data_IF_685217203655
#
_entry.id   IF_685217203655
#
_cell.length_a   1.000
_cell.length_b   1.000
_cell.length_c   1.000
_cell.angle_alpha   90.00
_cell.angle_beta   90.00
_cell.angle_gamma   90.00
#
_symmetry.space_group_name_H-M   'P 1'
#
loop_
_entity.id
_entity.type
_entity.pdbx_description
1 polymer ?
#
# COMPACT_ATOMS: atom_id res chain seq x y z
N UNK A 1 -9.39 14.79 4.09
CA UNK A 1 -10.93 14.66 4.77
C UNK A 1 -11.46 13.48 4.57
N UNK A 2 -11.39 12.33 4.58
CA UNK A 2 -12.38 11.18 3.74
C UNK A 2 -11.98 10.31 5.06
N UNK A 3 -10.94 10.24 5.95
CA UNK A 3 -10.61 9.67 6.86
C UNK A 3 -11.44 10.17 8.56
N UNK A 4 -11.69 11.42 8.62
CA UNK A 4 -12.33 12.05 9.43
C UNK A 4 -14.44 11.54 9.06
N UNK A 5 -14.20 11.51 7.78
CA UNK A 5 -16.23 11.38 7.18
C UNK A 5 -15.97 9.65 7.08
N UNK A 6 -14.88 8.85 7.47
CA UNK A 6 -14.94 7.24 7.47
C UNK A 6 -15.42 6.98 8.74
N UNK A 7 -14.64 8.06 9.87
CA UNK A 7 -14.47 7.75 11.38
C UNK A 7 -15.77 8.06 12.07
N UNK A 8 -16.79 9.12 11.31
CA UNK A 8 -18.01 9.50 11.70
C UNK A 8 -19.23 8.75 11.68
N UNK A 9 -18.77 7.53 10.20
CA UNK A 9 -19.64 7.00 9.68
C UNK A 9 -18.99 5.61 10.93
N UNK A 10 -18.27 4.76 11.27
CA UNK A 10 -17.63 3.82 11.61
C UNK A 10 -18.11 3.62 13.19
N UNK A 11 -18.01 5.74 13.49
CA UNK A 11 -18.34 5.13 15.19
C UNK A 11 -20.24 5.64 15.08
N UNK A 12 -21.16 6.43 14.61
CA UNK A 12 -21.92 6.58 14.54
C UNK A 12 -23.02 5.43 14.79
N UNK A 13 -23.47 5.15 16.40
CA UNK A 13 -24.41 4.67 16.98
C UNK A 13 -25.20 5.07 18.11
N UNK A 14 -26.05 6.00 17.32
CA UNK A 14 -26.76 7.10 17.91
C UNK A 14 -27.59 6.38 18.99
N UNK A 15 -27.99 4.79 18.72
CA UNK A 15 -28.84 4.19 19.53
C UNK A 15 -29.16 3.24 20.57
N UNK A 16 -27.58 2.62 20.78
CA UNK A 16 -27.36 1.44 21.34
C UNK A 16 -25.60 1.50 22.39
N UNK A 17 -25.09 2.61 22.61
CA UNK A 17 -23.74 2.30 22.79
C UNK A 17 -23.25 4.48 23.39
N UNK A 18 -24.56 5.62 23.58
CA UNK A 18 -23.97 6.87 23.24
C UNK A 18 -23.25 6.55 24.90
N UNK A 19 -22.22 6.38 25.19
CA UNK A 19 -21.00 7.24 26.48
C UNK A 19 -20.69 7.64 26.85
N UNK A 20 -21.81 8.68 26.59
CA UNK A 20 -21.45 10.09 27.39
C UNK A 20 -20.25 10.71 28.69
N UNK A 21 -19.39 11.21 28.02
CA UNK A 21 -18.41 11.40 29.05
C UNK A 21 -17.34 10.34 28.88
N UNK A 22 -17.31 9.14 28.25
CA UNK A 22 -16.11 8.04 27.99
C UNK A 22 -16.03 8.73 26.10
N UNK A 23 -16.44 8.57 25.11
CA UNK A 23 -16.09 8.05 24.11
C UNK A 23 -16.63 9.58 23.62
N UNK A 24 -17.58 10.53 24.00
CA UNK A 24 -17.26 12.04 23.86
C UNK A 24 -17.84 12.86 25.09
N UNK A 25 -17.32 14.31 25.01
CA UNK A 25 -17.89 14.85 26.35
C UNK A 25 -19.20 14.96 27.06
N UNK A 26 -19.13 15.20 27.80
CA UNK A 26 -20.82 15.53 28.74
C UNK A 26 -20.91 17.05 28.40
N UNK A 27 -20.98 18.11 26.71
CA UNK A 27 -20.63 18.99 27.08
C UNK A 27 -21.84 20.03 26.11
N UNK A 28 -23.04 20.92 25.76
CA UNK A 28 -23.69 21.13 25.21
C UNK A 28 -23.03 21.69 23.85
N UNK A 29 -21.64 22.20 23.91
CA UNK A 29 -20.63 22.82 22.80
C UNK A 29 -20.59 21.71 22.04
N UNK A 30 -20.71 20.40 22.13
CA UNK A 30 -20.05 19.25 21.64
C UNK A 30 -21.23 18.33 20.83
N UNK A 31 -21.10 18.47 19.89
CA UNK A 31 -21.97 17.45 18.71
C UNK A 31 -22.04 16.36 19.50
N UNK A 32 -23.24 16.23 19.80
CA UNK A 32 -24.04 14.63 20.16
C UNK A 32 -23.41 13.30 19.67
N UNK A 33 -22.86 12.69 20.01
CA UNK A 33 -22.68 11.41 19.57
C UNK A 33 -21.09 11.75 18.12
N UNK A 34 -20.48 12.74 18.24
CA UNK A 34 -19.84 12.84 17.97
C UNK A 34 -18.14 12.33 18.25
N UNK A 35 -17.56 11.65 17.93
CA UNK A 35 -16.28 10.33 18.41
C UNK A 35 -15.22 11.12 17.96
N UNK A 36 -14.16 11.51 18.59
CA UNK A 36 -12.98 12.41 18.18
C UNK A 36 -11.90 11.51 17.86
N UNK A 37 -12.06 11.18 16.52
CA UNK A 37 -10.41 9.99 16.49
C UNK A 37 -9.30 10.58 16.00
N UNK A 38 -8.02 10.65 16.66
CA UNK A 38 -6.80 10.70 16.04
C UNK A 38 -6.66 10.45 14.34
N UNK A 39 -6.81 11.47 13.67
CA UNK A 39 -5.99 11.13 12.43
C UNK A 39 -4.17 11.68 12.64
N UNK A 40 -3.67 10.60 12.38
CA UNK A 40 -2.07 11.05 12.13
C UNK A 40 -1.96 11.81 10.60
N UNK A 41 -0.72 12.15 10.17
CA UNK A 41 -0.37 12.51 9.39
C UNK A 41 1.68 13.16 9.32
N UNK A 42 2.08 12.80 7.63
CA UNK A 42 3.15 13.51 7.84
C UNK A 42 2.84 14.40 6.11
N UNK A 43 4.30 14.84 6.18
CA UNK A 43 4.48 15.91 5.04
C UNK A 43 4.59 15.54 3.93
N UNK A 44 3.22 15.72 2.76
CA UNK A 44 3.73 15.45 1.57
C UNK A 44 4.76 14.72 0.97
N UNK A 45 5.51 15.35 0.94
CA UNK A 45 7.12 15.24 0.04
C UNK A 45 7.65 14.10 0.47
N UNK A 46 7.66 14.12 1.94
CA UNK A 46 7.99 12.52 2.74
C UNK A 46 7.10 11.36 2.90
N UNK A 47 6.05 11.55 2.27
CA UNK A 47 4.86 10.47 3.04
C UNK A 47 5.54 9.13 1.52
N UNK A 48 6.67 8.77 1.99
CA UNK A 48 6.53 7.32 1.27
C UNK A 48 5.73 5.79 1.05
N UNK A 49 4.84 6.37 2.33
CA UNK A 49 3.84 5.13 2.79
C UNK A 49 2.50 5.55 2.08
N UNK A 50 2.05 6.73 1.93
CA UNK A 50 0.69 7.62 1.44
C UNK A 50 1.27 7.84 0.45
N UNK A 51 1.57 8.04 -0.24
CA UNK A 51 2.44 9.15 -1.50
C UNK A 51 3.63 8.32 -2.22
N UNK A 52 2.82 7.42 -3.23
CA UNK A 52 3.44 6.95 -4.35
C UNK A 52 4.36 8.04 -4.93
N UNK A 53 3.54 9.12 -4.90
CA UNK A 53 4.30 10.22 -5.93
C UNK A 53 5.10 10.84 -4.86
N UNK A 54 5.84 10.56 -4.06
CA UNK A 54 6.35 11.43 -2.93
C UNK A 54 7.95 12.22 -3.14
N UNK A 55 8.15 12.82 -2.94
CA UNK A 55 9.48 13.22 -3.83
C UNK A 55 10.59 12.43 -3.65
N UNK A 56 11.11 11.65 -4.85
CA UNK A 56 12.07 10.99 -4.93
C UNK A 56 12.42 10.68 -6.41
N UNK A 57 14.45 11.01 -5.89
CA UNK A 57 15.38 11.15 -6.88
C UNK A 57 15.66 9.85 -7.94
N UNK A 58 15.46 9.17 -7.47
CA UNK A 58 15.12 7.29 -7.66
C UNK A 58 13.90 7.18 -8.74
N UNK A 59 13.27 7.92 -8.63
CA UNK A 59 11.70 7.85 -9.38
C UNK A 59 11.65 8.58 -10.30
N UNK A 60 12.17 9.60 -10.51
CA UNK A 60 12.56 10.28 -11.35
C UNK A 60 13.50 9.78 -12.27
N UNK A 61 14.95 9.26 -12.24
CA UNK A 61 15.82 8.28 -12.71
C UNK A 61 14.91 7.01 -13.66
N UNK A 62 14.39 6.37 -12.76
CA UNK A 62 13.45 5.40 -13.60
C UNK A 62 12.69 5.63 -14.46
N UNK A 63 11.96 6.72 -14.35
CA UNK A 63 11.03 7.35 -15.54
C UNK A 63 12.05 8.08 -16.33
N UNK A 64 12.91 8.53 -16.52
CA UNK A 64 14.03 8.83 -17.67
C UNK A 64 14.49 7.47 -18.36
N UNK A 65 14.27 6.06 -17.88
CA UNK A 65 14.87 5.08 -18.07
C UNK A 65 13.57 4.34 -19.30
N UNK A 66 12.45 4.40 -17.84
CA UNK A 66 11.19 3.84 -18.86
C UNK A 66 10.98 4.90 -20.12
N UNK A 67 11.50 5.78 -20.25
CA UNK A 67 10.26 7.04 -21.20
C UNK A 67 11.84 5.97 -22.52
N UNK A 68 12.73 5.93 -22.54
CA UNK A 68 13.54 5.34 -23.32
C UNK A 68 13.00 4.16 -24.01
N UNK A 69 12.33 3.09 -23.45
CA UNK A 69 11.62 1.81 -23.91
C UNK A 69 11.10 1.97 -24.91
N UNK A 70 11.14 0.78 -25.82
CA UNK A 70 10.21 0.40 -26.89
C UNK A 70 8.66 0.68 -26.79
N UNK A 71 8.12 0.27 -25.38
CA UNK A 71 6.36 0.61 -25.29
C UNK A 71 6.27 1.89 -25.07
N UNK A 72 7.35 2.73 -24.48
CA UNK A 72 6.68 4.09 -23.76
C UNK A 72 7.22 4.93 -25.28
N UNK A 73 7.76 4.50 -26.15
CA UNK A 73 8.27 5.33 -28.03
C UNK A 73 6.95 4.87 -29.06
N UNK A 74 6.35 3.82 -28.65
CA UNK A 74 5.31 2.82 -29.53
C UNK A 74 3.99 3.71 -28.82
N UNK A 75 3.96 3.91 -27.54
CA UNK A 75 2.20 4.81 -26.94
C UNK A 75 2.90 5.86 -27.71
N UNK A 76 3.76 6.46 -27.44
CA UNK A 76 3.96 8.20 -28.03
C UNK A 76 2.96 8.23 -29.39
N UNK A 77 4.02 7.34 -30.41
CA UNK A 77 4.11 7.51 -31.65
C UNK A 77 2.61 6.70 -32.14
N UNK A 78 1.62 6.13 -31.15
CA UNK A 78 0.36 5.63 -31.65
C UNK A 78 -0.89 6.31 -31.49
N UNK A 79 -0.51 7.96 -30.22
CA UNK A 79 -1.27 8.97 -29.97
C UNK A 79 -0.70 9.88 -30.35
N UNK A 80 -0.19 9.85 -31.26
CA UNK A 80 0.17 11.44 -31.89
C UNK A 80 -0.59 12.19 -32.53
N UNK A 81 -1.58 11.98 -32.56
CA UNK A 81 -2.68 13.05 -33.52
C UNK A 81 -3.66 12.67 -32.41
N UNK A 82 -3.89 12.01 -31.36
CA UNK A 82 -5.06 12.33 -29.92
C UNK A 82 -4.24 13.56 -29.44
N UNK A 83 -3.14 13.77 -28.71
CA UNK A 83 -2.36 13.88 -28.18
C UNK A 83 -1.90 15.25 -28.61
N UNK A 84 -2.08 16.10 -30.52
CA UNK A 84 -2.23 17.28 -30.97
C UNK A 84 -3.49 17.39 -30.63
N UNK A 85 -4.67 17.09 -30.94
CA UNK A 85 -5.97 17.24 -30.76
C UNK A 85 -6.03 17.95 -29.51
N UNK A 86 -5.53 17.14 -28.34
CA UNK A 86 -5.79 17.54 -27.04
C UNK A 86 -4.90 19.02 -27.00
N UNK A 87 -3.85 19.17 -27.12
CA UNK A 87 -2.91 20.14 -27.26
C UNK A 87 -3.43 21.28 -27.87
N UNK A 88 -4.09 21.26 -29.20
CA UNK A 88 -4.94 22.28 -29.61
C UNK A 88 -6.37 22.68 -29.08
N UNK A 89 -6.64 21.43 -28.22
CA UNK A 89 -8.01 22.22 -27.04
C UNK A 89 -7.13 23.09 -26.22
N UNK A 90 -6.43 22.91 -25.62
CA UNK A 90 -5.91 23.34 -24.02
C UNK A 90 -5.07 24.96 -24.92
N UNK A 91 -4.76 24.99 -25.77
CA UNK A 91 -3.62 26.09 -26.50
C UNK A 91 -2.47 25.33 -25.71
N UNK A 92 -1.88 24.82 -25.33
CA UNK A 92 -0.81 24.63 -24.92
C UNK A 92 0.05 23.17 -25.32
N UNK A 93 1.39 23.01 -25.48
CA UNK A 93 1.91 21.46 -24.82
C UNK A 93 1.74 20.88 -23.79
N UNK A 94 1.31 19.41 -23.83
CA UNK A 94 0.59 18.30 -22.91
C UNK A 94 1.73 17.45 -23.18
N UNK A 95 2.95 17.38 -22.27
CA UNK A 95 3.96 16.16 -21.91
C UNK A 95 3.11 15.01 -21.72
N UNK A 96 3.23 13.47 -22.20
CA UNK A 96 2.47 12.56 -22.01
C UNK A 96 2.66 12.27 -20.84
N UNK A 97 3.27 12.69 -20.31
CA UNK A 97 2.82 12.68 -18.09
C UNK A 97 1.95 13.17 -17.60
N UNK A 98 1.66 14.38 -18.66
CA UNK A 98 0.73 15.48 -18.02
C UNK A 98 -0.56 15.31 -18.43
N UNK A 99 -0.91 14.02 -19.25
CA UNK A 99 -2.25 13.92 -19.62
C UNK A 99 -3.53 13.65 -18.77
N UNK A 100 -2.84 12.78 -17.74
CA UNK A 100 -3.91 12.70 -16.51
C UNK A 100 -4.26 13.56 -15.86
N UNK A 101 -3.85 14.95 -16.17
CA UNK A 101 -4.48 16.36 -15.79
C UNK A 101 -5.66 16.67 -15.70
N UNK A 102 -5.97 16.45 -17.51
CA UNK A 102 -6.92 16.57 -18.60
C UNK A 102 -8.09 15.44 -17.97
N UNK A 103 -7.65 14.21 -18.25
CA UNK A 103 -8.26 13.35 -17.75
C UNK A 103 -9.56 13.08 -17.01
N UNK A 104 -8.48 13.46 -15.87
CA UNK A 104 -9.33 13.50 -14.54
C UNK A 104 -10.33 14.92 -14.50
N UNK A 105 -9.11 16.03 -14.87
CA UNK A 105 -10.35 16.95 -15.04
C UNK A 105 -12.08 16.79 -15.69
N UNK A 106 -11.69 16.32 -16.88
CA UNK A 106 -12.76 16.12 -17.78
C UNK A 106 -13.80 15.04 -17.11
N UNK A 107 -13.00 13.91 -16.07
CA UNK A 107 -14.01 13.10 -15.46
C UNK A 107 -15.12 13.96 -14.66
N UNK A 108 -13.86 14.69 -13.67
CA UNK A 108 -14.55 15.41 -12.64
C UNK A 108 -15.57 16.01 -13.07
N UNK A 109 -15.40 16.88 -14.16
CA UNK A 109 -16.71 18.04 -14.99
C UNK A 109 -18.37 17.02 -15.32
N UNK A 110 -17.36 15.70 -16.27
CA UNK A 110 -18.86 14.75 -16.16
C UNK A 110 -19.65 14.63 -15.20
N UNK A 111 -19.03 13.90 -13.68
CA UNK A 111 -19.49 13.27 -12.90
C UNK A 111 -20.35 14.52 -12.18
N UNK A 112 -20.36 15.84 -12.58
CA UNK A 112 -21.10 17.01 -11.91
C UNK A 112 -21.94 17.59 -12.83
N UNK A 113 -21.97 16.88 -14.24
CA UNK A 113 -22.70 17.69 -15.47
C UNK A 113 -22.22 18.89 -15.99
N UNK A 114 -20.93 18.99 -16.02
CA UNK A 114 -20.52 19.93 -16.72
C UNK A 114 -20.18 19.68 -18.24
N UNK A 115 -20.32 20.29 -18.98
CA UNK A 115 -19.42 20.35 -19.96
C UNK A 115 -18.40 20.56 -20.87
N UNK A 116 -17.65 19.27 -21.06
CA UNK A 116 -15.90 18.99 -21.56
C UNK A 116 -15.72 19.66 -22.93
N UNK A 117 -14.33 20.06 -23.21
CA UNK A 117 -14.02 20.89 -24.44
C UNK A 117 -14.16 19.52 -25.24
N UNK A 118 -14.20 18.13 -24.87
CA UNK A 118 -14.27 17.28 -25.69
C UNK A 118 -15.60 16.00 -26.18
N UNK A 119 -15.31 15.45 -27.53
CA UNK A 119 -16.02 14.68 -27.44
C UNK A 119 -16.06 13.29 -26.80
N UNK A 120 -16.98 12.53 -27.27
CA UNK A 120 -16.82 11.02 -26.74
C UNK A 120 -15.65 10.10 -26.96
N UNK A 121 -15.48 10.35 -28.13
CA UNK A 121 -14.51 9.53 -28.95
C UNK A 121 -13.12 10.01 -28.48
N UNK A 122 -12.74 11.12 -28.73
CA UNK A 122 -11.68 11.96 -27.51
C UNK A 122 -11.12 11.63 -26.43
N UNK A 123 -12.39 11.54 -25.73
CA UNK A 123 -12.10 11.13 -24.20
C UNK A 123 -12.01 9.30 -23.96
N UNK A 124 -12.55 8.94 -24.82
CA UNK A 124 -12.77 7.56 -24.66
C UNK A 124 -10.87 6.86 -24.67
N UNK A 125 -10.25 7.69 -26.33
CA UNK A 125 -8.87 7.54 -26.58
C UNK A 125 -8.26 8.15 -24.98
N UNK A 126 -8.25 9.14 -25.01
CA UNK A 126 -7.80 9.89 -23.63
C UNK A 126 -7.42 8.89 -22.35
N UNK A 127 -8.75 8.54 -21.84
CA UNK A 127 -8.85 7.59 -21.06
C UNK A 127 -7.76 6.35 -21.61
N UNK A 128 -7.89 5.73 -22.41
CA UNK A 128 -7.30 4.48 -22.72
C UNK A 128 -5.65 5.08 -22.37
N UNK A 129 -5.11 5.79 -23.57
CA UNK A 129 -4.11 5.94 -23.47
C UNK A 129 -3.77 6.41 -21.96
N UNK A 130 -3.80 6.89 -20.85
CA UNK A 130 -3.61 7.98 -19.59
C UNK A 130 -3.57 6.17 -18.64
N UNK A 131 -4.90 5.35 -19.29
CA UNK A 131 -4.55 3.79 -18.02
C UNK A 131 -3.18 3.21 -18.38
N UNK A 132 -2.32 3.24 -20.13
CA UNK A 132 -1.68 2.65 -20.93
C UNK A 132 -0.03 3.44 -19.88
N UNK A 133 -0.18 4.86 -19.82
CA UNK A 133 1.11 5.96 -18.97
C UNK A 133 1.16 5.22 -17.76
N UNK A 134 0.06 5.20 -17.07
CA UNK A 134 -0.64 5.17 -15.42
C UNK A 134 0.22 3.26 -15.35
N UNK A 135 0.05 2.32 -15.85
CA UNK A 135 0.34 1.24 -16.19
C UNK A 135 2.08 1.16 -15.93
N UNK A 136 2.62 1.76 -17.20
CA UNK A 136 4.02 1.91 -17.24
C UNK A 136 4.58 2.40 -15.82
N UNK A 137 4.06 3.22 -15.77
CA UNK A 137 4.97 4.68 -14.46
C UNK A 137 4.55 3.66 -12.93
N UNK A 138 3.84 2.45 -13.15
CA UNK A 138 3.62 1.73 -11.73
C UNK A 138 4.35 -0.14 -12.29
N UNK A 139 5.10 0.40 -13.48
CA UNK A 139 5.37 -0.63 -13.96
C UNK A 139 5.73 -2.07 -14.40
N UNK A 140 4.24 -1.85 -14.75
CA UNK A 140 3.75 -3.07 -15.54
C UNK A 140 3.53 -2.89 -17.05
N UNK A 141 3.51 -3.76 -17.68
CA UNK A 141 3.54 -4.18 -19.15
C UNK A 141 4.38 -3.45 -20.09
N UNK A 142 5.82 -3.72 -19.09
CA UNK A 142 6.80 -3.02 -19.71
C UNK A 142 7.82 -4.46 -19.52
N UNK A 143 8.86 -4.90 -20.16
CA UNK A 143 9.73 -5.43 -20.30
C UNK A 143 11.14 -4.94 -19.76
N UNK A 144 11.79 -5.45 -19.14
CA UNK A 144 13.33 -5.18 -18.11
C UNK A 144 13.82 -4.57 -19.44
N UNK A 145 14.51 -3.51 -19.16
CA UNK A 145 15.46 -2.57 -20.18
C UNK A 145 16.87 -1.84 -19.65
N UNK A 146 17.71 -1.75 -20.34
CA UNK A 146 18.70 -1.56 -19.61
C UNK A 146 19.79 -1.57 -18.29
N UNK A 147 18.95 -3.31 -17.79
CA UNK A 147 19.05 -3.86 -16.33
C UNK A 147 18.38 -3.65 -15.54
N UNK A 148 17.09 -2.96 -15.31
CA UNK A 148 16.29 -2.24 -15.26
C UNK A 148 14.99 -3.28 -14.99
N UNK A 149 14.61 -3.90 -14.01
CA UNK A 149 13.48 -4.72 -13.57
C UNK A 149 12.19 -3.82 -13.51
N UNK A 150 11.43 -2.73 -14.06
CA UNK A 150 10.57 -2.10 -13.61
C UNK A 150 9.50 -2.61 -12.96
N UNK A 151 9.40 -3.81 -12.69
CA UNK A 151 8.16 -4.45 -11.32
C UNK A 151 8.57 -4.36 -10.38
N UNK A 152 10.10 -5.16 -10.25
CA UNK A 152 10.21 -4.94 -9.13
C UNK A 152 11.14 -3.66 -8.31
N UNK A 153 11.70 -2.78 -9.26
CA UNK A 153 12.58 -1.71 -8.86
C UNK A 153 11.59 0.11 -8.81
N UNK A 154 10.18 -0.34 -9.64
CA UNK A 154 9.13 0.50 -9.49
C UNK A 154 8.52 0.19 -8.04
N UNK A 155 7.77 -1.35 -7.79
CA UNK A 155 7.00 -1.49 -6.83
C UNK A 155 7.42 -1.20 -5.76
N UNK A 156 9.09 -1.35 -5.51
CA UNK A 156 9.24 -1.20 -4.18
C UNK A 156 9.32 0.43 -3.92
N UNK A 157 9.34 1.23 -4.73
CA UNK A 157 9.43 3.07 -4.31
C UNK A 157 8.27 2.89 -4.21
N UNK A 158 7.14 2.81 -4.85
CA UNK A 158 5.33 2.69 -4.84
C UNK A 158 4.57 2.26 -4.28
N UNK A 159 4.56 0.95 -4.41
CA UNK A 159 3.76 0.07 -3.50
C UNK A 159 4.57 -0.69 -2.29
N UNK A 160 6.10 -0.80 -2.33
CA UNK A 160 6.45 -1.41 -1.48
C UNK A 160 6.62 -1.24 0.56
N UNK A 161 6.41 0.12 -0.29
CA UNK A 161 6.49 1.24 1.61
C UNK A 161 5.39 0.72 1.86
N UNK A 162 4.05 0.62 1.43
CA UNK A 162 2.46 0.64 1.95
C UNK A 162 2.42 -0.70 2.58
N UNK A 163 3.00 -1.50 1.34
CA UNK A 163 2.44 -2.80 1.71
C UNK A 163 3.47 -3.36 2.81
N UNK A 164 4.39 -2.86 2.71
CA UNK A 164 5.69 -3.46 4.11
C UNK A 164 5.27 -3.19 5.41
N UNK A 165 4.56 -1.53 5.24
CA UNK A 165 3.86 -0.87 6.20
C UNK A 165 2.92 -1.79 7.34
N UNK A 166 2.20 -2.35 5.96
CA UNK A 166 1.31 -3.40 6.65
C UNK A 166 1.52 -4.72 7.39
N UNK A 167 2.68 -5.04 6.81
CA UNK A 167 3.24 -6.80 7.29
C UNK A 167 4.32 -6.44 8.76
N UNK A 168 4.52 -5.23 8.69
CA UNK A 168 5.52 -4.66 9.58
C UNK A 168 4.20 -4.59 11.10
N UNK A 169 3.09 -4.00 10.68
CA UNK A 169 2.13 -4.04 11.69
C UNK A 169 1.61 -5.84 12.40
N UNK A 170 1.58 -6.72 10.99
CA UNK A 170 0.69 -7.91 11.24
C UNK A 170 2.15 -8.52 11.95
N UNK A 171 3.36 -8.37 11.60
CA UNK A 171 4.32 -9.34 12.30
C UNK A 171 4.66 -8.87 14.13
N UNK A 172 4.52 -7.23 14.31
CA UNK A 172 4.45 -6.74 15.49
C UNK A 172 2.72 -7.70 16.16
N UNK A 173 2.20 -7.75 15.47
CA UNK A 173 1.35 -7.83 16.46
C UNK A 173 1.12 -9.39 16.85
N UNK A 174 1.67 -10.78 15.64
CA UNK A 174 2.14 -11.79 15.80
C UNK A 174 3.28 -11.87 16.77
N UNK A 175 4.00 -11.17 17.14
CA UNK A 175 5.25 -11.26 18.29
C UNK A 175 4.42 -10.77 19.32
N UNK A 176 3.46 -9.83 19.64
CA UNK A 176 3.13 -9.13 20.74
C UNK A 176 1.79 -10.05 21.20
N UNK A 177 1.42 -11.44 20.54
CA UNK A 177 0.59 -12.39 20.73
C UNK A 177 0.95 -13.50 21.55
N UNK A 178 2.54 -12.94 21.63
CA UNK A 178 3.45 -14.24 22.38
C UNK A 178 3.57 -13.96 23.47
N UNK A 179 3.22 -14.99 24.56
CA UNK A 179 3.26 -14.68 26.06
C UNK A 179 4.61 -13.91 26.70
N UNK A 180 5.35 -14.31 26.10
CA UNK A 180 7.02 -13.89 26.67
C UNK A 180 6.94 -12.36 26.05
N UNK A 181 6.46 -11.76 25.31
CA UNK A 181 6.59 -10.51 24.70
C UNK A 181 5.59 -9.69 25.63
N UNK A 182 4.42 -10.08 26.14
CA UNK A 182 3.28 -9.25 26.52
C UNK A 182 3.60 -8.02 27.04
N UNK A 183 4.93 -7.99 27.75
CA UNK A 183 5.94 -6.85 28.54
C UNK A 183 6.53 -5.72 27.90
N UNK A 184 6.86 -6.34 26.78
CA UNK A 184 7.42 -5.47 25.66
C UNK A 184 6.96 -4.20 25.52
N UNK A 185 7.78 -2.56 25.76
CA UNK A 185 6.91 -2.06 25.12
C UNK A 185 6.32 -1.33 24.17
N UNK A 186 6.84 -2.26 22.60
CA UNK A 186 6.00 -1.70 21.73
C UNK A 186 4.54 -2.88 21.76
N UNK A 187 4.69 -3.62 22.46
CA UNK A 187 3.23 -4.71 22.98
C UNK A 187 2.03 -3.99 23.98
N UNK A 188 2.66 -2.69 24.38
CA UNK A 188 1.51 -2.23 25.27
C UNK A 188 0.62 -2.03 24.90
N UNK A 189 0.48 -1.68 23.70
CA UNK A 189 -0.45 -0.91 23.29
C UNK A 189 -1.17 -2.03 21.71
N UNK A 190 -0.04 -2.13 20.79
CA UNK A 190 -0.40 -3.48 19.93
C UNK A 190 -1.01 -4.58 20.07
N UNK A 191 -0.81 -5.11 21.36
CA UNK A 191 -1.70 -6.12 21.67
C UNK A 191 -3.29 -6.29 21.49
N UNK A 192 -3.80 -4.95 21.99
CA UNK A 192 -5.13 -4.34 22.16
C UNK A 192 -5.78 -3.70 20.70
N UNK A 193 -4.71 -2.86 19.69
CA UNK A 193 -4.64 -2.64 18.34
C UNK A 193 -5.60 -3.76 17.59
N UNK A 194 -6.97 -3.57 17.07
CA UNK A 194 -7.60 -4.25 15.69
C UNK A 194 -7.79 -3.56 14.40
N UNK A 195 -7.58 -2.74 14.46
CA UNK A 195 -7.48 -1.75 13.25
C UNK A 195 -6.74 -0.65 13.15
N UNK A 196 -5.89 -0.74 12.08
CA UNK A 196 -5.34 0.45 11.15
C UNK A 196 -5.42 0.53 9.90
N UNK A 197 -5.55 1.73 9.90
CA UNK A 197 -6.46 2.28 8.42
C UNK A 197 -4.98 3.54 7.94
N UNK A 198 -4.66 3.10 6.59
CA UNK A 198 -4.33 4.36 5.32
C UNK A 198 -5.79 4.97 5.00
N UNK A 199 -5.84 6.50 4.63
CA UNK A 199 -6.60 7.30 4.14
C UNK A 199 -5.81 7.84 2.84
N UNK A 200 -5.33 7.74 1.80
CA UNK A 200 -4.40 7.56 0.68
C UNK A 200 -5.24 8.44 -0.12
N UNK A 201 -4.43 7.68 -1.39
CA UNK A 201 -4.98 7.95 -2.86
C UNK A 201 -5.05 6.66 -3.77
N UNK A 202 -6.11 7.04 -4.95
CA UNK A 202 -6.42 5.79 -5.83
C UNK A 202 -4.63 5.48 -6.35
N UNK A 203 -3.67 6.36 -6.22
CA UNK A 203 -2.57 5.85 -6.71
C UNK A 203 -2.06 4.99 -5.63
N UNK A 204 -1.76 4.97 -4.67
CA UNK A 204 -1.62 4.29 -3.05
C UNK A 204 -2.31 2.80 -3.33
N UNK A 205 -3.24 2.69 -3.54
CA UNK A 205 -4.24 1.40 -3.53
C UNK A 205 -3.65 1.22 -5.34
N UNK A 206 -3.77 1.51 -6.43
CA UNK A 206 -3.14 1.25 -7.59
C UNK A 206 -1.84 0.51 -7.97
N UNK A 207 -0.93 1.35 -6.84
CA UNK A 207 1.15 0.62 -6.75
C UNK A 207 0.55 -0.23 -6.13
N UNK A 208 -0.06 -0.52 -4.94
CA UNK A 208 -0.35 -2.09 -4.29
C UNK A 208 -0.51 -3.01 -4.91
N UNK A 209 -2.11 -2.51 -5.74
CA UNK A 209 -2.03 -3.75 -6.32
C UNK A 209 -1.21 -4.55 -7.23
N UNK A 210 -0.32 -3.51 -8.08
CA UNK A 210 0.63 -3.55 -9.13
C UNK A 210 1.92 -4.50 -8.32
N UNK A 211 2.43 -4.00 -6.87
CA UNK A 211 3.08 -4.80 -6.32
C UNK A 211 2.86 -6.38 -6.17
N UNK A 212 1.93 -6.10 -6.03
CA UNK A 212 0.76 -7.35 -5.89
C UNK A 212 0.39 -8.21 -6.97
N UNK A 213 0.86 -8.23 -7.94
CA UNK A 213 0.70 -8.73 -9.51
C UNK A 213 -0.68 -9.12 -9.75
N UNK A 214 -1.71 -7.61 -8.92
CA UNK A 214 -3.47 -7.67 -8.81
C UNK A 214 -3.86 -6.83 -9.76
N UNK A 215 -3.72 -5.88 -10.01
CA UNK A 215 -4.27 -4.33 -10.39
C UNK A 215 -4.92 -5.13 -11.49
N UNK A 216 -4.44 -5.92 -12.72
CA UNK A 216 -5.37 -6.43 -14.02
C UNK A 216 -6.35 -7.49 -13.80
N UNK A 217 -6.15 -7.92 -12.51
CA UNK A 217 -6.78 -8.90 -11.96
C UNK A 217 -8.16 -8.41 -11.48
N UNK A 218 -7.84 -7.25 -10.74
CA UNK A 218 -9.06 -6.99 -9.91
C UNK A 218 -9.75 -5.42 -10.44
N UNK A 219 -9.09 -4.57 -11.52
CA UNK A 219 -9.59 -3.70 -11.91
C UNK A 219 -9.45 -3.89 -13.52
N UNK A 220 -11.00 -5.39 -13.57
CA UNK A 220 -10.87 -6.03 -15.56
C UNK A 220 -10.93 -5.34 -16.08
N UNK A 221 -11.62 -4.33 -15.86
CA UNK A 221 -11.80 -3.02 -17.09
C UNK A 221 -10.90 -2.00 -17.32
N UNK A 222 -9.64 -1.68 -16.61
CA UNK A 222 -8.57 -1.34 -16.28
C UNK A 222 -8.93 -0.23 -15.83
N UNK A 223 -8.01 1.12 -15.69
CA UNK A 223 -8.36 2.26 -15.29
C UNK A 223 -7.47 2.37 -13.53
N UNK A 224 -8.58 3.01 -12.76
CA UNK A 224 -7.70 3.57 -11.63
C UNK A 224 -8.93 3.07 -10.51
N UNK A 225 -8.54 2.91 -9.05
CA UNK A 225 -9.17 2.71 -7.88
C UNK A 225 -10.71 4.14 -8.29
N UNK A 226 -11.99 3.70 -8.27
CA UNK A 226 -12.41 4.61 -8.23
C UNK A 226 -12.87 5.41 -6.69
N UNK A 227 -14.00 6.26 -6.35
CA UNK A 227 -14.12 6.92 -5.10
C UNK A 227 -14.42 6.17 -4.30
N UNK A 228 -13.80 6.28 -2.69
CA UNK A 228 -14.51 5.57 -1.73
C UNK A 228 -14.01 4.26 -1.99
N UNK A 229 -13.17 3.71 -3.08
CA UNK A 229 -12.58 2.46 -3.31
C UNK A 229 -11.48 1.86 -1.83
N UNK A 230 -11.53 0.46 -1.44
CA UNK A 230 -10.44 0.43 -0.40
C UNK A 230 -10.21 -0.97 -0.40
N UNK A 231 -9.01 -1.71 0.43
CA UNK A 231 -8.39 -2.68 0.42
C UNK A 231 -8.13 -3.00 1.83
N UNK A 232 -8.91 -3.84 2.00
CA UNK A 232 -8.95 -4.92 3.44
C UNK A 232 -7.75 -5.77 3.75
N UNK A 233 -6.76 -5.72 4.73
CA UNK A 233 -5.75 -6.81 4.90
C UNK A 233 -6.20 -6.75 6.25
N UNK A 234 -6.53 -8.21 6.12
CA UNK A 234 -7.17 -9.30 7.52
C UNK A 234 -6.10 -10.30 7.80
N UNK A 235 -5.46 -10.06 9.14
CA UNK A 235 -4.59 -11.12 9.87
C UNK A 235 -5.48 -12.07 10.38
N UNK A 236 -5.87 -13.42 10.31
CA UNK A 236 -6.63 -14.26 11.22
C UNK A 236 -5.60 -15.35 11.88
N UNK A 237 -6.21 -15.85 12.68
CA UNK A 237 -5.56 -17.05 13.97
C UNK A 237 -6.73 -17.83 13.21
N UNK A 238 -5.51 -19.25 12.53
CA UNK A 238 -6.56 -20.04 11.75
C UNK A 238 -5.94 -21.57 12.77
N UNK A 239 -6.46 -22.92 12.19
CA UNK A 239 -6.12 -23.80 12.59
C UNK A 239 -4.50 -24.40 11.71
N UNK A 240 -4.11 -23.82 10.79
CA UNK A 240 -3.08 -23.73 10.22
C UNK A 240 -1.69 -22.79 10.51
N UNK A 241 -2.03 -21.83 11.43
CA UNK A 241 -1.19 -20.92 11.66
C UNK A 241 -1.93 -19.40 11.35
N UNK A 242 -1.23 -18.13 10.80
CA UNK A 242 -1.73 -17.10 11.03
C UNK A 242 -2.13 -17.08 9.26
N UNK A 243 -3.28 -16.84 9.02
CA UNK A 243 -3.68 -16.76 8.03
C UNK A 243 -4.28 -15.33 7.61
N UNK A 244 -3.73 -14.87 6.06
CA UNK A 244 -4.51 -13.88 5.42
C UNK A 244 -5.73 -13.86 4.51
N UNK A 245 -6.81 -13.05 4.62
CA UNK A 245 -7.85 -12.69 3.75
C UNK A 245 -7.88 -11.16 3.23
N UNK A 246 -7.88 -10.73 2.01
CA UNK A 246 -8.10 -9.79 1.63
C UNK A 246 -9.05 -9.10 0.61
N UNK A 247 -9.75 -8.24 0.87
CA UNK A 247 -10.91 -7.64 0.33
C UNK A 247 -11.09 -6.63 -0.35
N UNK A 248 -11.70 -6.50 -1.10
CA UNK A 248 -11.84 -5.26 -1.85
C UNK A 248 -13.31 -4.41 -2.38
N UNK A 249 -13.10 -3.04 -1.73
CA UNK A 249 -14.30 -2.01 -1.99
C UNK A 249 -14.34 -1.23 -3.01
N UNK A 250 -15.42 -1.45 -4.22
CA UNK A 250 -14.90 -1.27 -5.43
C UNK A 250 -15.27 0.56 -5.32
N UNK A 251 -16.38 0.88 -4.91
CA UNK A 251 -16.84 2.27 -5.10
C UNK A 251 -18.19 2.49 -4.30
N UNK A 252 -18.65 3.82 -4.34
CA UNK A 252 -19.38 4.22 -3.13
C UNK A 252 -20.94 3.60 -3.45
N UNK A 253 -21.31 2.60 -4.83
CA UNK A 253 -22.54 2.41 -5.15
C UNK A 253 -22.45 0.98 -4.68
N UNK A 254 -21.29 0.14 -4.11
CA UNK A 254 -21.23 -1.03 -3.85
C UNK A 254 -21.65 -1.69 -2.08
N UNK A 255 -22.36 -2.24 -1.89
CA UNK A 255 -22.65 -2.33 -0.27
C UNK A 255 -21.72 -3.44 0.04
N UNK A 256 -20.97 -4.57 -0.64
CA UNK A 256 -20.25 -5.89 -0.77
C UNK A 256 -19.10 -5.59 -0.83
N UNK A 257 -17.96 -6.26 0.00
CA UNK A 257 -16.70 -6.51 -0.17
C UNK A 257 -16.15 -7.77 -1.16
N UNK A 258 -15.81 -7.63 -1.77
CA UNK A 258 -15.37 -8.50 -2.65
C UNK A 258 -14.06 -9.80 -2.47
N UNK A 259 -13.79 -10.91 -2.05
CA UNK A 259 -13.04 -11.18 -1.93
C UNK A 259 -11.74 -11.68 -2.91
N UNK A 260 -10.38 -10.92 -3.26
CA UNK A 260 -9.69 -10.83 -4.02
C UNK A 260 -8.33 -11.27 -3.11
N UNK A 261 -8.76 -12.59 -2.32
CA UNK A 261 -6.92 -13.20 -1.66
C UNK A 261 -6.26 -13.88 -2.60
N UNK A 262 -8.04 -14.46 -3.61
CA UNK A 262 -6.89 -15.41 -4.71
C UNK A 262 -6.36 -14.89 -5.95
N UNK A 263 -6.47 -13.28 -5.97
CA UNK A 263 -6.21 -12.95 -7.29
C UNK A 263 -4.37 -12.06 -6.52
N UNK A 264 -4.50 -12.13 -5.59
CA UNK A 264 -2.80 -11.52 -5.19
C UNK A 264 -2.06 -12.69 -5.34
N UNK A 265 -0.35 -12.21 -6.09
CA UNK A 265 0.38 -13.18 -6.50
C UNK A 265 0.44 -14.06 -5.22
N UNK A 266 1.58 -14.85 -5.32
CA UNK A 266 1.58 -15.95 -3.92
C UNK A 266 0.61 -16.38 -2.97
N UNK A 267 -0.56 -15.53 -2.94
CA UNK A 267 -1.70 -16.75 -2.15
C UNK A 267 -2.53 -17.31 -3.02
N UNK A 268 -2.84 -17.69 -4.12
CA UNK A 268 -3.58 -18.85 -5.46
C UNK A 268 -2.72 -19.99 -4.82
N UNK A 269 -1.36 -20.16 -4.78
CA UNK A 269 -1.08 -21.21 -4.49
C UNK A 269 -0.49 -21.51 -3.08
N UNK A 270 -0.89 -20.84 -2.17
CA UNK A 270 -0.34 -21.06 -0.69
C UNK A 270 -1.89 -20.62 0.27
N UNK A 271 -3.27 -21.05 -0.37
CA UNK A 271 -4.44 -21.26 0.50
C UNK A 271 -4.69 -22.40 1.14
N UNK A 272 -5.22 -22.54 2.14
CA UNK A 272 -6.02 -23.26 2.84
C UNK A 272 -7.22 -23.30 2.41
N UNK A 273 -7.86 -24.59 2.96
CA UNK A 273 -9.24 -25.21 2.44
C UNK A 273 -10.54 -24.61 2.59
N UNK A 274 -9.93 -23.35 3.86
CA UNK A 274 -10.90 -22.23 4.08
C UNK A 274 -11.11 -21.13 2.76
N UNK A 275 -10.02 -21.15 2.47
CA UNK A 275 -9.64 -19.38 1.31
C UNK A 275 -8.43 -18.70 2.30
N UNK A 276 -7.79 -18.81 3.14
CA UNK A 276 -7.08 -18.19 3.91
C UNK A 276 -5.99 -18.53 3.29
N UNK A 277 -4.97 -17.28 2.53
CA UNK A 277 -3.80 -17.72 2.25
C UNK A 277 -2.27 -17.44 3.71
N UNK A 278 -1.61 -18.68 3.59
CA UNK A 278 -0.62 -18.59 4.21
C UNK A 278 0.18 -16.98 4.59
N UNK A 279 0.19 -16.82 5.44
CA UNK A 279 0.46 -15.47 6.32
C UNK A 279 2.57 -15.19 5.52
N UNK A 280 2.99 -16.08 6.02
CA UNK A 280 4.26 -16.60 6.50
C UNK A 280 4.85 -16.66 4.41
N UNK A 281 4.33 -17.20 4.08
CA UNK A 281 4.34 -17.72 2.74
C UNK A 281 4.02 -15.90 1.77
N UNK A 282 3.04 -15.57 2.42
CA UNK A 282 2.97 -13.86 1.50
C UNK A 282 4.11 -13.51 2.24
N UNK A 283 4.20 -12.75 3.06
CA UNK A 283 4.95 -11.80 3.71
C UNK A 283 6.29 -12.36 2.89
N UNK A 284 7.03 -13.53 3.11
CA UNK A 284 8.59 -13.94 2.70
C UNK A 284 8.53 -13.49 1.18
N UNK A 285 7.55 -13.62 0.04
CA UNK A 285 7.51 -13.45 -1.11
C UNK A 285 7.40 -11.97 -1.24
N UNK A 286 6.77 -11.08 -0.01
CA UNK A 286 6.89 -9.93 -0.53
C UNK A 286 8.21 -9.28 0.16
N UNK A 287 9.30 -9.58 0.48
CA UNK A 287 10.41 -9.45 0.66
C UNK A 287 11.23 -9.11 -0.55
N UNK A 288 10.78 -9.29 -1.72
CA UNK A 288 11.51 -8.33 -3.03
C UNK A 288 10.97 -7.10 -3.32
N UNK A 289 9.99 -6.98 -2.86
CA UNK A 289 9.73 -5.56 -2.79
C UNK A 289 9.74 -4.64 -1.36
N UNK A 290 10.31 -5.31 -0.57
CA UNK A 290 10.83 -4.35 0.85
C UNK A 290 11.87 -3.13 0.24
N UNK A 291 11.55 -1.95 0.63
CA UNK A 291 12.26 -0.63 0.41
C UNK A 291 13.49 -0.55 0.75
N UNK A 292 13.54 -1.07 2.40
CA UNK A 292 14.77 -0.75 3.10
C UNK A 292 14.40 0.59 3.63
N UNK A 293 15.79 0.90 3.60
CA UNK A 293 15.72 2.84 4.18
C UNK A 293 15.06 3.79 2.91
N UNK A 294 14.01 4.10 2.93
CA UNK A 294 13.53 4.56 1.95
C UNK A 294 14.52 5.87 1.54
N UNK A 295 14.42 6.60 2.27
CA UNK A 295 15.46 8.10 2.17
C UNK A 295 16.89 7.86 1.06
N UNK A 296 17.50 6.18 1.98
CA UNK A 296 18.62 5.76 1.31
C UNK A 296 18.52 5.29 -0.24
N UNK A 297 17.09 4.28 -0.55
CA UNK A 297 16.24 4.03 -1.45
C UNK A 297 16.26 5.12 -2.37
N UNK A 298 15.71 5.99 -1.86
CA UNK A 298 15.12 7.25 -2.90
C UNK A 298 16.37 8.05 -3.42
N UNK A 299 17.69 8.13 -2.86
CA UNK A 299 18.78 9.11 -2.82
C UNK A 299 19.73 7.89 -4.07
N UNK A 300 19.46 6.62 -4.38
CA UNK A 300 19.97 5.71 -5.31
C UNK A 300 19.59 5.85 -6.79
N UNK A 301 20.39 6.78 -7.61
CA UNK A 301 20.07 6.96 -9.04
C UNK A 301 20.91 5.88 -9.68
N UNK A 302 21.45 5.37 -8.81
CA UNK A 302 23.11 4.46 -10.42
C UNK A 302 22.51 3.26 -9.94
N UNK A 303 22.14 2.47 -8.95
CA UNK A 303 22.12 0.66 -8.83
C UNK A 303 20.57 0.68 -9.97
N UNK A 304 21.05 -0.53 -10.51
CA UNK A 304 19.44 -1.01 -12.01
C UNK A 304 19.12 -2.08 -11.10
N UNK A 305 19.36 -2.38 -9.83
CA UNK A 305 18.70 -3.53 -9.49
C UNK A 305 19.50 -3.30 -7.97
N UNK A 306 18.03 -3.55 -6.90
CA UNK A 306 18.31 -3.72 -5.39
C UNK A 306 17.59 -4.41 -4.94
N UNK A 307 18.63 -4.41 -3.83
CA UNK A 307 17.57 -6.10 -2.54
C UNK A 307 18.04 -5.61 -1.47
N UNK A 308 17.02 -5.82 -0.67
CA UNK A 308 17.06 -5.48 0.60
C UNK A 308 16.67 -7.13 1.46
N UNK A 309 16.98 -7.06 2.85
CA UNK A 309 16.57 -8.14 3.86
C UNK A 309 16.04 -7.44 5.36
N UNK A 310 14.66 -7.45 5.15
CA UNK A 310 14.17 -7.03 6.55
C UNK A 310 14.52 -7.90 7.93
N UNK A 311 14.98 -9.01 7.71
CA UNK A 311 15.49 -9.88 8.65
C UNK A 311 16.53 -9.99 8.93
N UNK A 312 17.66 -9.82 7.97
CA UNK A 312 19.08 -9.48 8.29
C UNK A 312 19.62 -9.32 9.88
N UNK A 313 18.89 -8.91 10.78
CA UNK A 313 19.21 -8.02 12.05
C UNK A 313 18.42 -9.19 13.59
N UNK A 314 17.40 -10.23 12.63
CA UNK A 314 17.01 -11.34 13.83
C UNK A 314 17.96 -12.74 13.64
N UNK A 315 18.87 -12.88 12.13
CA UNK A 315 19.88 -13.54 12.20
C UNK A 315 21.06 -13.26 13.14
N UNK A 316 21.56 -12.15 13.12
CA UNK A 316 22.57 -11.81 14.62
C UNK A 316 22.27 -11.89 15.98
N UNK A 317 21.09 -11.69 16.29
CA UNK A 317 20.50 -11.86 17.49
C UNK A 317 20.41 -13.27 17.72
N UNK A 318 20.06 -13.90 16.74
CA UNK A 318 20.08 -15.38 17.05
C UNK A 318 21.31 -16.16 17.24
N UNK A 319 22.55 -15.70 16.86
CA UNK A 319 23.97 -16.15 16.43
C UNK A 319 24.42 -15.65 17.60
N UNK A 320 24.15 -14.86 18.29
CA UNK A 320 25.16 -14.60 19.70
C UNK A 320 24.37 -15.19 21.09
N UNK A 321 24.08 -16.43 21.02
CA UNK A 321 23.72 -17.28 21.90
C UNK A 321 25.31 -18.63 22.20
N UNK A 322 26.13 -17.62 22.33
CA UNK A 322 27.90 -18.60 22.62
C UNK A 322 26.94 -19.09 24.29
N UNK A 323 26.95 -20.22 24.48
CA UNK A 323 26.46 -20.81 25.96
C UNK A 323 27.97 -20.55 26.65
N UNK A 324 28.60 -19.86 27.07
CA UNK A 324 29.65 -19.47 28.42
C UNK A 324 29.56 -20.90 29.11
N UNK A 325 30.14 -21.28 28.86
CA UNK A 325 30.56 -22.22 30.32
C UNK A 325 31.21 -21.46 31.73
N UNK A 326 30.30 -21.53 32.34
CA UNK A 326 29.96 -20.55 33.62
C UNK A 326 28.72 -21.01 33.89
N UNK A 327 28.25 -22.78 34.13
CA UNK A 327 27.15 -23.38 34.59
C UNK A 327 27.86 -24.88 35.03
N UNK A 328 28.86 -24.76 35.33
CA UNK A 328 30.04 -26.15 36.30
C UNK A 328 31.08 -25.34 37.21
N UNK A 329 30.44 -24.88 38.23
CA UNK A 329 31.35 -24.37 39.80
C UNK A 329 30.46 -24.05 40.73
N UNK A 330 29.53 -24.50 41.61
CA UNK A 330 28.68 -23.73 42.38
C UNK A 330 28.04 -25.05 43.23
N UNK A 331 28.69 -26.57 42.89
CA UNK A 331 28.12 -27.31 43.63
C UNK A 331 29.47 -28.02 44.24
N UNK A 332 29.66 -27.88 45.36
CA UNK A 332 31.01 -28.53 46.21
C UNK A 332 31.06 -27.05 46.89
N UNK A 333 30.20 -26.64 48.17
CA UNK A 333 31.03 -26.30 49.54
C UNK A 333 29.44 -25.87 50.35
N UNK A 334 28.67 -26.72 51.09
CA UNK A 334 28.66 -26.20 52.00
C UNK A 334 27.69 -28.23 52.66
N UNK A 335 29.14 -28.67 53.48
CA UNK A 335 28.99 -29.52 54.60
C UNK A 335 29.81 -29.20 55.15
N UNK A 336 30.20 -28.58 56.19
CA UNK A 336 30.07 -29.11 57.93
C UNK A 336 29.48 -27.50 58.65
N UNK A 337 29.18 -27.98 59.88
CA UNK A 337 28.67 -27.44 60.94
C UNK A 337 27.40 -26.86 61.15
N UNK A 338 26.43 -27.33 61.60
CA UNK A 338 26.60 -27.50 62.79
C UNK A 338 25.59 -28.61 63.17
#
# INVERSE_FOLDING_TARGET
>A
MSAIANFIGFYNNPSQNERIGIDFPNSTEWPRGFVAVPIHTVADETDYIGNPDANCARQEWLSKILQRTPEWKNLTKNYMEVLKELERICEQSIPLTDVWFCVDTFYCEKIHAFTIPVNSLLYDQLEQLNNEIQNYENGLDLQPFEGVDFKYEIGKIRGGSILWSMLDHFDLKLHCLKFENLESPNCTWMKDLKYYAYSAHDTTLAALMCTLDAKHKILTNGGYPQYSAAMFFELWNTTNGPGLKVYYHRDFTQDQLEDVTDLLDHCSEHMDSNGFCDYEKFRTNGIVYYPGNEDELCQDTKSKKTSFNPDEYETKATSTVTLGLAALTLLLSQVFIS
#
